data_IF_206177951301
#
_entry.id   IF_206177951301
#
_cell.length_a   1.000
_cell.length_b   1.000
_cell.length_c   1.000
_cell.angle_alpha   90.00
_cell.angle_beta   90.00
_cell.angle_gamma   90.00
#
_symmetry.space_group_name_H-M   'P 1'
#
loop_
_entity.id
_entity.type
_entity.pdbx_description
1 polymer ?
#
# COMPACT_ATOMS: atom_id res chain seq x y z
N UNK A 1 5.53 -39.07 8.36
CA UNK A 1 4.23 -38.46 7.56
C UNK A 1 3.64 -37.99 9.15
N UNK A 2 3.51 -36.68 9.42
CA UNK A 2 2.63 -36.31 10.50
C UNK A 2 1.06 -35.77 10.23
N UNK A 3 0.07 -36.60 10.67
CA UNK A 3 -1.46 -36.12 10.51
C UNK A 3 -1.53 -34.70 11.50
N UNK A 4 -1.30 -33.60 10.37
CA UNK A 4 -1.63 -32.71 10.98
C UNK A 4 -3.05 -31.70 10.81
N UNK A 5 -4.25 -32.78 10.57
CA UNK A 5 -5.59 -32.83 10.45
C UNK A 5 -6.50 -32.46 9.49
N UNK A 6 -7.75 -32.48 9.30
CA UNK A 6 -8.69 -32.65 8.39
C UNK A 6 -8.46 -31.50 7.82
N UNK A 7 -8.66 -31.08 6.19
CA UNK A 7 -9.58 -30.08 5.47
C UNK A 7 -10.76 -30.38 5.50
N UNK A 8 -11.42 -28.88 5.57
CA UNK A 8 -13.04 -28.94 5.82
C UNK A 8 -13.22 -28.58 4.15
N UNK A 9 -14.00 -29.32 3.80
CA UNK A 9 -15.08 -29.04 2.82
C UNK A 9 -15.06 -27.96 2.23
N UNK A 10 -14.70 -27.51 0.87
CA UNK A 10 -14.95 -26.37 0.32
C UNK A 10 -15.18 -26.30 -0.93
N UNK A 11 -15.42 -25.39 -1.86
CA UNK A 11 -15.60 -25.05 -3.24
C UNK A 11 -15.26 -23.74 -4.06
N UNK A 12 -14.21 -23.27 -3.80
CA UNK A 12 -14.38 -21.90 -4.73
C UNK A 12 -14.22 -21.73 -6.40
N UNK A 13 -14.59 -23.05 -6.75
CA UNK A 13 -14.64 -23.06 -7.80
C UNK A 13 -16.22 -22.69 -8.51
N UNK A 14 -17.03 -22.87 -7.26
CA UNK A 14 -18.47 -22.52 -7.86
C UNK A 14 -18.96 -21.04 -6.74
N UNK A 15 -18.00 -20.37 -6.66
CA UNK A 15 -18.08 -18.42 -6.48
C UNK A 15 -19.35 -18.04 -7.21
N UNK A 16 -20.19 -17.04 -6.98
CA UNK A 16 -20.70 -16.18 -7.51
C UNK A 16 -19.64 -15.32 -8.18
N UNK A 17 -20.64 -13.93 -8.46
CA UNK A 17 -19.92 -13.04 -8.89
C UNK A 17 -19.84 -12.11 -7.60
N UNK A 18 -18.57 -11.60 -7.47
CA UNK A 18 -18.18 -10.84 -5.96
C UNK A 18 -17.23 -9.95 -6.28
N UNK A 19 -17.45 -8.57 -5.76
CA UNK A 19 -16.69 -7.44 -6.34
C UNK A 19 -15.63 -7.49 -5.59
N UNK A 20 -15.48 -7.65 -4.66
CA UNK A 20 -13.95 -7.74 -3.97
C UNK A 20 -13.61 -8.69 -2.75
N UNK A 21 -12.57 -9.08 -3.36
CA UNK A 21 -12.03 -10.10 -2.57
C UNK A 21 -10.48 -9.64 -1.51
N UNK A 22 -11.24 -10.48 0.08
CA UNK A 22 -10.11 -9.94 0.54
C UNK A 22 -9.41 -11.33 1.09
N UNK A 23 -8.34 -11.70 0.88
CA UNK A 23 -7.07 -12.39 1.32
C UNK A 23 -6.54 -12.13 2.83
N UNK A 24 -6.71 -13.14 3.59
CA UNK A 24 -5.71 -12.66 4.67
C UNK A 24 -5.44 -14.04 5.39
N UNK A 25 -4.28 -14.05 6.41
CA UNK A 25 -3.55 -15.64 6.89
C UNK A 25 -5.20 -15.89 7.55
N UNK A 26 -4.76 -17.52 8.17
CA UNK A 26 -5.70 -18.06 9.05
C UNK A 26 -5.25 -17.89 9.83
N UNK A 27 -5.88 -16.69 10.38
CA UNK A 27 -5.64 -16.50 12.09
C UNK A 27 -6.40 -15.61 12.25
N UNK A 28 -7.33 -16.16 13.70
CA UNK A 28 -8.70 -15.48 14.16
C UNK A 28 -9.09 -14.34 14.45
N UNK A 29 -7.85 -13.44 14.85
CA UNK A 29 -7.55 -12.06 15.22
C UNK A 29 -7.49 -11.36 13.88
N UNK A 30 -6.56 -12.07 12.80
CA UNK A 30 -6.56 -10.77 11.55
C UNK A 30 -8.05 -11.35 10.92
N UNK A 31 -9.00 -11.89 10.57
CA UNK A 31 -9.85 -12.62 10.51
C UNK A 31 -10.98 -11.89 10.39
N UNK A 32 -10.69 -11.62 12.37
CA UNK A 32 -12.40 -10.75 12.53
C UNK A 32 -12.11 -9.49 12.12
N UNK A 33 -11.09 -8.86 12.06
CA UNK A 33 -10.74 -7.63 11.69
C UNK A 33 -11.16 -7.35 9.50
N UNK A 34 -10.78 -8.20 9.04
CA UNK A 34 -10.89 -8.30 7.48
C UNK A 34 -12.63 -8.44 7.62
N UNK A 35 -13.28 -9.20 8.97
CA UNK A 35 -14.28 -9.39 8.21
C UNK A 35 -15.79 -7.85 8.55
N UNK A 36 -14.82 -7.38 9.50
CA UNK A 36 -15.39 -6.13 10.02
C UNK A 36 -15.01 -4.86 8.63
N UNK A 37 -14.21 -5.34 7.76
CA UNK A 37 -13.80 -4.28 6.93
C UNK A 37 -14.71 -4.62 5.44
N UNK A 38 -14.85 -5.89 5.21
CA UNK A 38 -16.02 -6.27 4.55
C UNK A 38 -17.16 -6.05 4.85
N UNK A 39 -17.85 -5.90 6.21
CA UNK A 39 -19.22 -5.74 6.34
C UNK A 39 -19.60 -3.99 5.93
N UNK A 40 -18.41 -3.57 6.49
CA UNK A 40 -18.23 -1.74 6.14
C UNK A 40 -18.51 -1.48 4.92
N UNK A 41 -17.53 -2.35 3.32
CA UNK A 41 -18.03 -2.30 2.27
C UNK A 41 -19.36 -2.66 1.74
N UNK A 42 -19.97 -3.74 2.34
CA UNK A 42 -21.33 -4.07 2.28
C UNK A 42 -22.18 -3.20 2.32
N UNK A 43 -22.26 -2.44 3.53
CA UNK A 43 -23.14 -1.68 4.06
C UNK A 43 -23.05 -0.24 3.58
N UNK A 44 -22.22 0.23 3.10
CA UNK A 44 -21.26 1.65 2.94
C UNK A 44 -21.49 2.30 1.26
N UNK A 45 -20.75 1.18 0.85
CA UNK A 45 -20.16 0.64 -0.58
C UNK A 45 -21.42 0.34 -1.40
N UNK A 46 -21.92 -0.82 -0.65
CA UNK A 46 -22.95 -1.53 -1.55
C UNK A 46 -22.57 -3.11 -2.35
N UNK A 47 -20.91 -3.03 -2.37
CA UNK A 47 -20.08 -4.12 -2.71
C UNK A 47 -20.51 -5.59 -2.31
N UNK A 48 -20.29 -6.63 -3.03
CA UNK A 48 -20.29 -7.89 -2.57
C UNK A 48 -18.75 -8.18 -2.29
N UNK A 49 -18.64 -8.51 -1.40
CA UNK A 49 -17.41 -8.66 -0.49
C UNK A 49 -17.27 -10.22 0.39
N UNK A 50 -16.06 -10.85 0.08
CA UNK A 50 -15.87 -11.99 0.09
C UNK A 50 -14.74 -12.18 1.00
N UNK A 51 -14.35 -13.07 2.26
CA UNK A 51 -12.83 -12.95 3.19
C UNK A 51 -12.56 -14.24 3.00
N UNK A 52 -11.36 -14.76 2.66
CA UNK A 52 -10.72 -15.76 2.02
C UNK A 52 -9.75 -15.80 2.39
N UNK A 53 -9.09 -17.41 3.47
CA UNK A 53 -7.65 -17.77 3.95
C UNK A 53 -7.00 -18.05 2.41
N UNK A 54 -5.48 -17.33 2.73
CA UNK A 54 -4.56 -17.94 2.09
C UNK A 54 -4.82 -19.59 1.75
N UNK A 55 -4.84 -20.37 3.02
CA UNK A 55 -4.73 -21.99 3.09
C UNK A 55 -5.68 -22.85 2.07
N UNK A 56 -7.03 -21.82 1.82
CA UNK A 56 -8.29 -22.49 1.44
C UNK A 56 -8.21 -21.89 0.14
N UNK A 57 -7.45 -21.16 -0.58
CA UNK A 57 -7.17 -20.72 -1.90
C UNK A 57 -5.90 -21.58 -2.04
N UNK A 58 -4.75 -21.88 -1.93
CA UNK A 58 -3.80 -22.65 -1.80
C UNK A 58 -4.41 -24.03 -1.88
N UNK A 59 -5.47 -24.87 -1.12
CA UNK A 59 -6.19 -25.89 -1.75
C UNK A 59 -6.47 -26.34 -2.91
N UNK A 60 -6.95 -25.04 -3.27
CA UNK A 60 -7.62 -25.56 -4.69
C UNK A 60 -6.95 -25.32 -6.17
N UNK A 61 -6.17 -23.90 -5.88
CA UNK A 61 -5.52 -23.28 -7.01
C UNK A 61 -4.30 -24.05 -7.15
N UNK A 62 -3.72 -24.49 -6.04
CA UNK A 62 -2.27 -24.64 -6.28
C UNK A 62 -1.86 -26.36 -5.87
N UNK A 63 -2.88 -26.87 -5.21
CA UNK A 63 -2.94 -28.33 -4.32
C UNK A 63 -1.60 -28.51 -2.97
N UNK A 64 -2.58 -27.08 -2.72
CA UNK A 64 -2.29 -27.33 -0.92
C UNK A 64 -1.12 -26.53 -1.16
N UNK A 65 0.12 -26.29 -1.98
CA UNK A 65 1.63 -25.70 -1.78
C UNK A 65 1.40 -23.82 -1.54
N UNK A 66 1.51 -23.42 -0.73
CA UNK A 66 1.90 -21.59 -0.94
C UNK A 66 2.84 -21.83 -1.86
N UNK A 67 1.78 -20.66 -3.19
CA UNK A 67 1.92 -20.53 -4.49
C UNK A 67 1.45 -19.16 -4.40
N UNK A 68 1.85 -17.68 -4.90
CA UNK A 68 1.29 -16.65 -5.01
C UNK A 68 0.15 -16.84 -6.30
N UNK A 69 0.05 -17.54 -7.19
CA UNK A 69 -0.25 -17.71 -8.49
C UNK A 69 -1.30 -17.80 -8.14
N UNK A 70 -1.54 -18.93 -6.71
CA UNK A 70 -2.85 -19.56 -6.39
C UNK A 70 -3.73 -18.18 -6.81
N UNK A 71 -3.21 -16.99 -6.02
CA UNK A 71 -4.20 -15.97 -6.06
C UNK A 71 -4.64 -15.26 -6.93
N UNK A 72 -3.63 -15.35 -7.83
CA UNK A 72 -3.90 -14.94 -9.33
C UNK A 72 -5.12 -15.76 -10.30
N UNK A 73 -4.53 -17.19 -10.29
CA UNK A 73 -5.52 -18.35 -10.39
C UNK A 73 -7.01 -17.82 -10.26
N UNK A 74 -7.47 -17.82 -8.81
CA UNK A 74 -8.39 -17.59 -8.15
C UNK A 74 -9.66 -15.90 -9.11
N UNK A 75 -8.46 -14.95 -8.76
CA UNK A 75 -8.68 -13.80 -9.52
C UNK A 75 -9.03 -13.71 -11.32
N UNK A 76 -8.46 -14.43 -11.96
CA UNK A 76 -8.28 -14.56 -13.35
C UNK A 76 -9.84 -15.84 -13.55
N UNK A 77 -10.01 -16.77 -12.87
CA UNK A 77 -11.27 -17.80 -12.56
C UNK A 77 -12.37 -17.00 -12.65
N UNK A 78 -12.58 -16.02 -12.24
CA UNK A 78 -13.70 -15.08 -11.62
C UNK A 78 -14.02 -14.29 -13.12
N UNK A 79 -12.63 -13.33 -13.16
CA UNK A 79 -12.68 -12.32 -14.12
C UNK A 79 -13.04 -13.16 -15.74
N UNK A 80 -12.48 -14.67 -15.79
CA UNK A 80 -13.39 -15.21 -17.33
C UNK A 80 -14.67 -15.35 -17.25
N UNK A 81 -14.62 -15.89 -16.12
CA UNK A 81 -16.60 -16.92 -15.57
C UNK A 81 -17.08 -15.99 -15.92
N UNK A 82 -17.21 -14.65 -15.73
CA UNK A 82 -18.14 -13.54 -16.30
C UNK A 82 -17.87 -12.74 -16.67
N UNK A 83 -18.75 -13.24 -18.61
CA UNK A 83 -17.93 -11.97 -19.58
C UNK A 83 -19.03 -10.62 -19.50
N UNK A 84 -19.57 -10.53 -18.69
CA UNK A 84 -20.50 -8.96 -18.19
C UNK A 84 -19.57 -8.51 -17.05
N UNK A 85 -18.52 -7.22 -17.43
CA UNK A 85 -18.13 -6.37 -17.32
C UNK A 85 -18.52 -5.94 -15.55
N UNK A 86 -19.84 -5.80 -15.24
CA UNK A 86 -20.29 -5.36 -14.18
C UNK A 86 -20.15 -6.37 -13.22
N UNK A 87 -20.50 -7.82 -13.73
CA UNK A 87 -20.15 -9.11 -12.75
C UNK A 87 -18.81 -8.96 -12.39
N UNK A 88 -17.74 -8.97 -13.14
CA UNK A 88 -16.42 -9.05 -13.04
C UNK A 88 -15.77 -8.58 -11.75
N UNK A 89 -14.85 -9.15 -11.09
CA UNK A 89 -14.27 -8.94 -9.30
C UNK A 89 -13.65 -7.28 -9.72
N UNK A 90 -13.32 -6.33 -9.23
CA UNK A 90 -12.94 -4.96 -9.19
C UNK A 90 -12.14 -4.92 -8.06
N UNK A 91 -11.87 -5.39 -7.56
CA UNK A 91 -10.86 -5.04 -6.22
C UNK A 91 -10.26 -6.28 -5.14
N UNK A 92 -9.26 -6.44 -5.05
CA UNK A 92 -8.23 -7.11 -4.26
C UNK A 92 -7.83 -6.53 -2.99
N UNK A 93 -8.01 -7.36 -2.17
CA UNK A 93 -7.09 -6.45 -0.67
C UNK A 93 -6.60 -7.61 -0.18
N UNK A 94 -5.34 -7.81 -0.06
CA UNK A 94 -4.54 -8.63 1.03
C UNK A 94 -4.65 -8.18 2.31
N UNK A 95 -5.35 -8.60 3.18
CA UNK A 95 -5.18 -8.57 4.82
C UNK A 95 -3.90 -8.98 5.37
N UNK A 96 -2.66 -8.50 5.28
CA UNK A 96 -1.91 -8.93 5.94
C UNK A 96 -0.61 -8.95 5.35
N UNK A 97 0.54 -8.80 5.97
CA UNK A 97 2.35 -8.49 5.93
C UNK A 97 2.34 -9.52 4.57
N UNK A 98 4.03 -9.09 4.29
CA UNK A 98 4.47 -10.49 3.33
C UNK A 98 5.86 -10.26 3.95
N UNK A 99 7.01 -10.91 3.36
CA UNK A 99 8.03 -11.11 3.79
C UNK A 99 9.00 -11.62 2.47
N UNK A 100 10.30 -10.90 2.02
CA UNK A 100 11.39 -11.25 0.39
C UNK A 100 11.71 -12.91 1.13
N UNK A 101 11.60 -13.21 2.48
CA UNK A 101 12.00 -14.50 2.87
C UNK A 101 10.45 -15.86 2.81
N UNK A 102 9.93 -15.43 1.93
CA UNK A 102 8.63 -16.38 2.11
C UNK A 102 8.58 -17.85 3.14
N UNK A 103 9.89 -18.37 2.69
CA UNK A 103 9.88 -19.28 3.61
C UNK A 103 10.84 -19.48 5.08
N UNK A 104 11.26 -17.98 5.36
CA UNK A 104 11.47 -17.86 7.04
C UNK A 104 12.99 -18.83 7.08
N UNK A 105 13.79 -18.52 6.12
CA UNK A 105 15.19 -19.27 6.07
C UNK A 105 16.75 -18.00 6.59
N UNK A 106 16.59 -17.18 6.23
CA UNK A 106 16.90 -16.25 6.81
C UNK A 106 17.35 -16.05 8.30
N UNK A 107 18.76 -15.37 8.88
CA UNK A 107 18.76 -15.18 10.32
C UNK A 107 17.63 -14.33 10.78
N UNK A 108 17.27 -13.55 10.23
CA UNK A 108 16.28 -12.28 10.72
C UNK A 108 14.56 -12.70 10.70
N UNK A 109 14.42 -13.47 9.88
CA UNK A 109 13.37 -14.13 9.38
C UNK A 109 12.97 -15.62 10.52
N UNK A 110 13.78 -16.75 10.60
CA UNK A 110 13.67 -17.93 11.00
C UNK A 110 12.91 -18.21 12.50
N UNK A 111 12.61 -16.59 12.70
CA UNK A 111 11.98 -16.84 14.38
C UNK A 111 10.44 -16.68 14.00
N UNK A 112 10.19 -16.42 12.57
CA UNK A 112 8.94 -16.32 12.37
C UNK A 112 7.72 -17.44 11.96
N UNK A 113 6.42 -17.48 11.42
CA UNK A 113 6.01 -18.28 10.67
C UNK A 113 5.74 -18.10 9.43
N UNK A 114 5.52 -18.98 8.52
CA UNK A 114 5.46 -18.50 6.92
C UNK A 114 3.65 -18.36 7.24
N UNK A 115 3.03 -18.88 7.62
CA UNK A 115 1.53 -19.41 7.80
C UNK A 115 0.82 -18.00 8.26
N UNK A 116 1.76 -16.78 8.50
CA UNK A 116 1.14 -15.64 9.41
C UNK A 116 1.53 -14.22 7.92
N UNK A 117 2.05 -14.50 7.15
CA UNK A 117 2.56 -13.60 5.70
C UNK A 117 1.38 -14.32 4.97
N UNK A 118 1.28 -13.31 4.24
CA UNK A 118 0.62 -13.61 2.58
C UNK A 118 1.47 -13.69 1.55
N UNK A 119 1.96 -14.16 0.54
CA UNK A 119 2.97 -13.88 -0.26
C UNK A 119 2.59 -12.95 -1.67
N UNK A 120 3.40 -12.10 -1.49
CA UNK A 120 3.85 -11.47 -2.53
C UNK A 120 4.35 -11.43 -3.79
N UNK A 121 4.01 -11.13 -5.55
CA UNK A 121 5.18 -11.26 -6.27
C UNK A 121 6.21 -10.89 -6.19
N UNK A 122 7.54 -11.66 -6.86
CA UNK A 122 9.01 -11.24 -6.33
C UNK A 122 9.64 -11.14 -7.09
N UNK A 123 10.64 -10.11 -7.65
CA UNK A 123 11.20 -10.53 -9.20
C UNK A 123 12.66 -12.00 -8.83
N UNK A 124 12.78 -12.14 -9.87
CA UNK A 124 13.86 -13.33 -9.81
C UNK A 124 15.29 -13.11 -9.01
N UNK A 125 15.25 -12.12 -9.12
CA UNK A 125 16.78 -11.51 -8.06
C UNK A 125 16.04 -11.15 -6.88
N UNK A 126 15.80 -11.54 -5.96
CA UNK A 126 14.69 -10.83 -4.81
C UNK A 126 15.35 -10.66 -3.61
N UNK A 127 16.65 -10.58 -3.92
CA UNK A 127 17.53 -10.38 -2.13
C UNK A 127 18.53 -8.78 -3.10
N UNK A 128 18.57 -9.01 -4.03
CA UNK A 128 19.21 -7.78 -4.87
C UNK A 128 18.39 -6.41 -5.15
N UNK A 129 18.81 -5.79 -4.08
CA UNK A 129 18.24 -4.23 -3.72
C UNK A 129 17.69 -3.51 -4.91
N UNK A 130 19.18 -3.54 -5.72
CA UNK A 130 19.09 -2.61 -7.15
C UNK A 130 18.12 -2.78 -8.02
N UNK A 131 17.82 -4.22 -8.04
CA UNK A 131 17.76 -5.10 -9.71
C UNK A 131 16.09 -5.52 -9.04
N UNK A 132 15.76 -5.66 -8.48
CA UNK A 132 14.73 -7.00 -7.55
C UNK A 132 13.63 -5.71 -7.37
N UNK A 133 12.31 -6.08 -7.44
CA UNK A 133 10.85 -5.59 -6.97
C UNK A 133 10.12 -6.65 -6.09
N UNK A 134 9.49 -6.06 -5.70
CA UNK A 134 7.97 -6.73 -5.08
C UNK A 134 7.03 -6.02 -5.36
N UNK A 135 5.64 -6.39 -6.00
CA UNK A 135 4.77 -5.97 -6.59
C UNK A 135 3.16 -6.45 -6.30
N UNK A 136 2.30 -6.39 -5.57
CA UNK A 136 0.80 -7.63 -5.75
C UNK A 136 -0.05 -7.29 -6.95
N UNK A 137 0.69 -5.87 -8.15
CA UNK A 137 0.38 -5.94 -9.21
C UNK A 137 -0.06 -6.74 -10.10
N UNK A 138 0.74 -7.88 -9.92
CA UNK A 138 0.88 -9.45 -10.37
C UNK A 138 -0.55 -10.37 -10.83
N UNK A 139 -0.98 -9.92 -9.78
CA UNK A 139 -2.18 -10.39 -9.19
C UNK A 139 -3.96 -9.57 -9.47
N UNK A 140 -3.43 -8.53 -10.39
CA UNK A 140 -4.44 -8.41 -10.75
C UNK A 140 -4.31 -8.24 -12.66
N UNK A 141 -2.95 -8.89 -13.18
CA UNK A 141 -2.91 -8.75 -14.82
C UNK A 141 -3.94 -10.13 -15.04
N UNK A 142 -4.80 -9.88 -15.77
CA UNK A 142 -6.05 -11.03 -15.65
C UNK A 142 -5.77 -11.22 -16.95
N UNK A 143 -5.98 -10.37 -18.06
CA UNK A 143 -6.23 -10.90 -19.48
C UNK A 143 -5.40 -11.90 -19.55
N UNK A 144 -5.78 -12.64 -20.58
CA UNK A 144 -5.03 -13.15 -21.91
C UNK A 144 -3.60 -13.03 -22.06
N UNK A 145 -2.98 -13.82 -21.73
CA UNK A 145 -1.04 -13.54 -22.57
C UNK A 145 -0.19 -12.09 -21.42
N UNK A 146 -1.22 -12.31 -20.33
CA UNK A 146 -0.53 -11.16 -19.33
C UNK A 146 0.15 -11.83 -18.32
N UNK A 147 1.22 -10.97 -17.21
CA UNK A 147 1.98 -11.70 -15.96
C UNK A 147 3.25 -11.98 -16.29
N UNK A 148 3.50 -12.40 -18.01
CA UNK A 148 4.88 -12.54 -17.63
C UNK A 148 6.14 -11.26 -18.08
N UNK A 149 5.38 -10.58 -18.25
CA UNK A 149 6.06 -8.84 -18.29
C UNK A 149 4.87 -8.00 -17.32
N UNK A 150 5.19 -8.07 -16.25
CA UNK A 150 4.85 -6.52 -15.09
C UNK A 150 4.63 -5.46 -15.85
N UNK A 151 5.81 -5.16 -17.19
CA UNK A 151 5.53 -3.68 -17.36
C UNK A 151 4.90 -3.30 -18.38
N UNK A 152 4.55 -4.65 -18.75
CA UNK A 152 3.39 -4.36 -20.38
C UNK A 152 2.00 -4.51 -20.59
N UNK A 153 1.63 -5.36 -19.20
CA UNK A 153 0.01 -5.40 -18.42
C UNK A 153 -0.20 -4.03 -18.39
N UNK A 154 -1.89 -3.94 -18.18
CA UNK A 154 -2.81 -3.10 -17.46
C UNK A 154 -3.27 -3.66 -16.13
N UNK A 155 -3.30 -3.07 -15.34
CA UNK A 155 -4.44 -3.65 -14.56
C UNK A 155 -6.09 -4.08 -14.65
N UNK A 156 -6.54 -4.96 -14.28
CA UNK A 156 -7.72 -5.31 -15.07
C UNK A 156 -8.70 -4.78 -13.40
N UNK A 157 -8.39 -4.53 -12.25
CA UNK A 157 -8.42 -5.09 -10.76
C UNK A 157 -7.57 -3.66 -10.02
N UNK A 158 -8.65 -3.01 -9.20
CA UNK A 158 -7.90 -2.63 -8.02
C UNK A 158 -7.37 -3.00 -6.68
N UNK A 159 -6.47 -3.08 -6.55
CA UNK A 159 -5.05 -3.56 -6.10
C UNK A 159 -4.68 -3.14 -4.44
N UNK A 160 -4.81 -3.51 -3.28
CA UNK A 160 -4.36 -3.29 -2.40
C UNK A 160 -4.02 -4.08 -1.30
N UNK A 161 -3.07 -3.73 -0.41
CA UNK A 161 -2.60 -4.35 0.85
C UNK A 161 -2.59 -3.56 2.35
N UNK A 162 -2.99 -4.17 3.28
CA UNK A 162 -3.15 -3.91 4.07
C UNK A 162 -1.76 -4.68 5.39
N UNK A 163 -0.69 -3.93 5.18
CA UNK A 163 0.71 -4.70 5.94
C UNK A 163 0.69 -4.95 7.25
N UNK A 164 -0.33 -4.86 7.84
CA UNK A 164 -1.08 -5.49 9.12
C UNK A 164 -0.22 -6.57 9.33
N UNK A 165 0.61 -7.03 11.02
CA UNK A 165 0.93 -8.13 11.79
C UNK A 165 0.53 -8.25 12.53
N UNK A 166 -0.81 -7.92 13.73
CA UNK A 166 -0.94 -7.80 14.58
C UNK A 166 -2.35 -7.57 14.68
N UNK A 167 -3.32 -7.94 15.86
CA UNK A 167 -4.53 -7.39 16.11
C UNK A 167 -4.90 -6.18 15.75
N UNK A 168 -3.56 -5.62 16.75
CA UNK A 168 -3.94 -4.12 17.10
C UNK A 168 -3.54 -2.97 15.96
N UNK A 169 -2.58 -3.44 14.90
CA UNK A 169 -2.46 -2.94 13.63
C UNK A 169 -3.72 -3.32 12.98
N UNK A 170 -4.25 -4.66 12.76
CA UNK A 170 -5.52 -4.81 11.95
C UNK A 170 -6.60 -3.77 12.31
N UNK A 171 -6.83 -4.16 13.80
CA UNK A 171 -7.86 -3.28 14.47
C UNK A 171 -7.79 -1.62 13.91
N UNK A 172 -6.39 -1.01 13.59
CA UNK A 172 -5.96 0.22 13.77
C UNK A 172 -6.51 0.98 12.52
N UNK A 173 -5.81 -0.18 11.67
CA UNK A 173 -6.32 0.22 9.87
C UNK A 173 -7.49 0.24 10.02
N UNK A 174 -8.64 -0.82 10.03
CA UNK A 174 -9.70 -1.22 10.04
C UNK A 174 -10.67 0.29 10.43
N UNK A 175 -10.31 0.25 11.55
CA UNK A 175 -10.97 1.52 12.68
C UNK A 175 -10.79 3.10 11.60
N UNK A 176 -9.65 3.36 11.66
CA UNK A 176 -9.19 4.49 10.71
C UNK A 176 -10.00 4.24 8.93
N UNK A 177 -9.87 3.35 8.20
CA UNK A 177 -10.82 3.32 7.56
C UNK A 177 -12.09 3.52 7.66
N UNK A 178 -12.91 2.97 8.20
CA UNK A 178 -14.65 3.03 8.54
C UNK A 178 -14.53 4.54 8.84
N UNK A 179 -13.95 5.25 9.71
CA UNK A 179 -14.11 6.68 10.40
C UNK A 179 -14.01 7.18 9.20
N UNK A 180 -12.76 6.89 7.61
CA UNK A 180 -12.50 8.03 6.93
C UNK A 180 -13.68 7.85 5.76
N UNK A 181 -14.51 6.56 5.89
CA UNK A 181 -15.98 5.97 4.90
C UNK A 181 -16.99 6.52 5.16
N UNK A 182 -16.87 6.88 6.99
CA UNK A 182 -18.33 7.75 7.63
C UNK A 182 -17.94 9.19 6.90
N UNK A 183 -16.71 9.85 6.79
CA UNK A 183 -16.86 11.40 6.14
C UNK A 183 -17.16 12.37 7.14
N UNK A 184 -16.71 11.95 8.45
CA UNK A 184 -17.13 12.72 9.79
C UNK A 184 -16.84 13.84 9.31
N UNK A 185 -15.38 14.01 9.19
CA UNK A 185 -13.94 14.93 9.08
C UNK A 185 -14.33 15.86 7.40
N UNK A 186 -15.22 15.47 7.13
CA UNK A 186 -15.60 16.55 5.81
C UNK A 186 -15.26 18.18 6.15
N UNK A 187 -14.80 18.60 4.87
CA UNK A 187 -14.32 19.87 5.02
C UNK A 187 -13.38 20.35 4.22
N UNK A 188 -13.05 21.83 3.97
CA UNK A 188 -12.29 22.23 3.01
C UNK A 188 -10.97 22.22 2.75
N UNK A 189 -10.64 21.20 3.46
CA UNK A 189 -9.45 20.23 3.32
C UNK A 189 -9.52 19.59 1.93
N UNK A 190 -10.49 18.69 1.58
CA UNK A 190 -10.10 17.89 0.69
C UNK A 190 -10.34 18.66 -1.15
N UNK A 191 -10.38 20.18 -0.38
CA UNK A 191 -9.75 20.72 -1.99
C UNK A 191 -8.11 21.16 -1.23
N UNK A 192 -7.74 20.99 -0.87
CA UNK A 192 -6.20 20.69 -0.58
C UNK A 192 -5.35 19.61 -1.36
N UNK A 193 -4.21 20.07 -1.92
CA UNK A 193 -3.16 18.97 -2.55
C UNK A 193 -2.28 19.85 -2.28
N UNK A 194 -0.90 19.11 -2.04
CA UNK A 194 0.57 19.21 -1.72
C UNK A 194 1.40 18.79 -3.15
N UNK A 195 2.29 19.73 -3.42
CA UNK A 195 3.45 19.03 -4.23
C UNK A 195 4.86 19.30 -3.46
N UNK A 196 5.36 18.28 -3.28
CA UNK A 196 6.48 17.85 -2.35
C UNK A 196 7.69 17.51 -3.34
N UNK A 197 9.02 18.24 -3.43
CA UNK A 197 9.98 17.50 -4.16
C UNK A 197 11.40 18.33 -3.33
N UNK A 198 12.32 17.13 -3.35
CA UNK A 198 13.92 17.48 -2.67
C UNK A 198 14.75 18.57 -3.86
N UNK A 199 15.52 18.85 -3.54
CA UNK A 199 16.40 19.65 -4.01
C UNK A 199 17.58 18.84 -5.10
N UNK A 200 17.49 17.75 -4.91
CA UNK A 200 18.28 16.58 -5.52
C UNK A 200 18.34 16.50 -7.37
N UNK A 201 19.33 15.89 -7.97
CA UNK A 201 19.42 15.80 -8.80
C UNK A 201 19.33 17.22 -10.36
N UNK A 202 19.71 18.14 -9.98
CA UNK A 202 20.09 19.37 -10.39
C UNK A 202 18.54 20.03 -10.65
N UNK A 203 17.76 20.22 -9.85
CA UNK A 203 16.01 19.99 -9.78
C UNK A 203 15.07 19.45 -10.34
N UNK A 204 15.46 18.20 -11.20
CA UNK A 204 14.74 17.25 -11.98
C UNK A 204 13.59 17.31 -11.29
N UNK A 205 13.80 16.57 -10.08
CA UNK A 205 12.09 16.56 -8.69
C UNK A 205 11.19 18.05 -8.81
N UNK A 206 12.01 18.60 -8.67
CA UNK A 206 11.08 20.32 -8.08
C UNK A 206 10.19 20.04 -9.81
N UNK A 207 10.71 20.14 -10.82
CA UNK A 207 10.85 20.19 -12.46
C UNK A 207 9.29 19.73 -12.53
N UNK A 208 9.31 18.25 -12.04
CA UNK A 208 8.62 17.53 -12.35
C UNK A 208 7.61 17.24 -11.60
N UNK A 209 7.68 17.35 -10.46
CA UNK A 209 6.38 18.37 -9.16
C UNK A 209 5.63 19.94 -9.58
N UNK A 210 6.48 20.48 -10.29
CA UNK A 210 6.10 21.81 -10.71
C UNK A 210 5.03 21.41 -11.73
N UNK A 211 5.34 21.22 -12.71
CA UNK A 211 4.57 20.29 -14.06
C UNK A 211 3.07 19.61 -13.78
N UNK A 212 3.68 18.53 -12.91
CA UNK A 212 2.11 18.37 -11.59
C UNK A 212 0.96 19.28 -11.31
N UNK A 213 1.79 20.16 -10.60
CA UNK A 213 1.35 20.99 -9.74
C UNK A 213 0.74 22.61 -10.83
N UNK A 214 1.32 22.37 -11.54
CA UNK A 214 0.47 23.36 -12.91
C UNK A 214 -0.27 23.01 -13.69
N UNK A 215 -0.26 21.57 -13.46
CA UNK A 215 -1.40 20.75 -14.54
C UNK A 215 -2.91 20.59 -13.92
N UNK A 216 -2.58 20.45 -12.42
CA UNK A 216 -3.39 20.40 -11.30
C UNK A 216 -4.27 21.81 -11.37
N UNK A 217 -3.65 22.92 -10.93
CA UNK A 217 -4.43 24.39 -11.53
C UNK A 217 -4.59 24.71 -12.54
N UNK A 218 -4.42 24.23 -13.72
CA UNK A 218 -5.16 24.56 -14.66
C UNK A 218 -6.19 23.70 -15.14
N UNK A 219 -6.17 22.51 -15.12
CA UNK A 219 -7.19 21.59 -15.30
C UNK A 219 -8.37 20.99 -13.88
N UNK A 220 -8.27 21.29 -12.20
CA UNK A 220 -9.13 21.67 -11.18
C UNK A 220 -9.21 22.44 -10.49
N UNK A 221 -9.19 23.78 -11.24
CA UNK A 221 -9.71 25.37 -10.43
C UNK A 221 -9.78 25.19 -9.33
N UNK A 222 -10.86 24.21 -8.44
CA UNK A 222 -11.15 24.09 -7.21
C UNK A 222 -10.53 23.66 -6.39
N UNK A 223 -9.32 23.06 -6.84
CA UNK A 223 -8.22 22.39 -6.01
C UNK A 223 -7.00 23.65 -5.42
N UNK A 224 -6.83 23.60 -4.48
CA UNK A 224 -5.96 24.36 -3.62
C UNK A 224 -4.61 24.07 -3.38
N UNK A 225 -3.80 24.09 -4.57
CA UNK A 225 -2.74 23.29 -4.81
C UNK A 225 -1.43 24.28 -3.54
N UNK A 226 -0.75 23.72 -2.83
CA UNK A 226 0.78 23.78 -2.32
C UNK A 226 2.00 23.20 -2.76
N UNK A 227 2.80 24.38 -2.66
CA UNK A 227 3.84 23.41 -3.46
C UNK A 227 4.87 23.55 -2.36
N UNK A 228 6.13 22.66 -1.47
CA UNK A 228 7.04 22.49 -0.75
C UNK A 228 8.46 22.06 -1.84
N UNK A 229 9.03 22.90 -2.18
CA UNK A 229 9.95 22.63 -3.18
C UNK A 229 11.54 23.27 -2.18
N UNK A 230 12.35 21.68 -1.77
CA UNK A 230 13.08 22.23 -0.65
C UNK A 230 13.98 23.34 -1.27
N UNK A 231 14.56 23.35 -2.37
CA UNK A 231 15.01 24.39 -2.76
C UNK A 231 14.86 26.28 -2.40
N UNK A 232 13.37 26.24 -2.17
CA UNK A 232 13.06 27.41 -1.79
C UNK A 232 12.85 28.02 -0.32
N UNK A 233 13.65 27.25 0.62
CA UNK A 233 13.65 27.03 1.86
C UNK A 233 15.12 27.20 2.14
N UNK A 234 15.32 27.84 3.57
CA UNK A 234 16.67 27.78 3.79
C UNK A 234 17.51 26.41 4.34
N UNK A 235 18.40 26.24 3.76
CA UNK A 235 19.23 24.88 4.00
C UNK A 235 20.35 25.45 5.29
N UNK A 236 20.00 24.23 6.22
CA UNK A 236 20.73 24.14 7.32
C UNK A 236 21.48 23.47 7.23
N UNK A 237 23.08 23.65 7.45
CA UNK A 237 24.48 22.50 7.62
C UNK A 237 24.89 22.02 8.93
N UNK A 238 24.71 20.84 9.33
CA UNK A 238 24.97 20.74 10.72
C UNK A 238 26.05 19.28 10.74
N UNK A 239 26.75 19.03 11.90
CA UNK A 239 27.64 17.63 11.51
C UNK A 239 27.00 16.60 11.30
N UNK A 240 25.96 16.27 11.33
CA UNK A 240 24.92 15.22 10.86
C UNK A 240 24.41 15.41 9.87
N UNK A 241 24.31 16.80 8.80
CA UNK A 241 23.90 16.64 7.81
C UNK A 241 23.36 17.83 7.16
N UNK A 242 22.49 17.95 6.02
CA UNK A 242 22.25 19.19 5.78
C UNK A 242 20.32 18.71 5.91
N UNK A 243 19.23 19.83 6.31
CA UNK A 243 18.11 19.73 6.42
C UNK A 243 17.48 21.37 5.94
N UNK A 244 16.30 20.98 5.93
CA UNK A 244 15.03 22.32 5.39
C UNK A 244 14.43 22.54 7.03
N UNK A 245 14.57 22.70 8.24
CA UNK A 245 13.99 22.83 8.47
C UNK A 245 12.23 23.37 8.76
N UNK A 246 12.50 25.01 8.39
CA UNK A 246 10.88 25.35 7.29
C UNK A 246 10.29 24.65 6.32
N UNK A 247 10.86 24.08 5.75
CA UNK A 247 9.91 23.09 4.79
C UNK A 247 9.59 22.37 5.57
N UNK A 248 10.40 21.09 6.22
CA UNK A 248 9.74 20.47 7.36
C UNK A 248 8.35 20.63 7.91
N UNK A 249 8.43 21.85 8.94
CA UNK A 249 7.50 22.66 9.76
C UNK A 249 6.85 23.00 8.83
N UNK A 250 6.41 23.65 7.27
CA UNK A 250 5.37 23.81 6.68
C UNK A 250 4.67 22.76 5.87
N UNK A 251 5.34 21.49 6.02
CA UNK A 251 4.92 20.68 5.89
C UNK A 251 3.92 19.92 6.90
N UNK A 252 4.48 19.63 8.44
CA UNK A 252 3.70 19.63 9.19
C UNK A 252 2.42 19.79 9.57
N UNK A 253 2.39 21.44 9.06
CA UNK A 253 1.46 22.09 9.44
C UNK A 253 -0.24 22.11 8.42
N UNK A 254 0.54 21.14 7.11
CA UNK A 254 -0.33 21.05 6.44
C UNK A 254 -1.24 19.67 6.53
N UNK A 255 -0.09 18.74 6.81
CA UNK A 255 -0.26 17.34 7.76
C UNK A 255 -1.63 17.87 8.89
N UNK A 256 -1.13 18.65 9.56
CA UNK A 256 -2.17 18.85 10.94
C UNK A 256 -3.73 19.75 10.56
N UNK A 257 -2.90 20.58 9.16
CA UNK A 257 -4.79 21.07 9.21
C UNK A 257 -5.52 20.02 7.76
N UNK A 258 -4.93 19.10 7.62
CA UNK A 258 -5.33 18.22 6.44
C UNK A 258 -5.46 18.35 5.34
N UNK A 259 -5.20 17.47 4.07
CA UNK A 259 -5.49 17.54 2.70
C UNK A 259 -5.72 16.38 2.50
N UNK A 260 -5.96 16.66 0.98
CA UNK A 260 -6.72 15.60 0.34
C UNK A 260 -5.38 14.35 -0.77
N UNK A 261 -4.39 14.68 -0.98
CA UNK A 261 -3.48 14.19 -1.40
C UNK A 261 -2.10 15.39 -1.33
N UNK A 262 -1.22 14.18 -0.85
CA UNK A 262 0.37 14.49 -1.02
C UNK A 262 0.95 14.20 -1.96
N UNK A 263 1.77 14.51 -2.80
CA UNK A 263 2.70 14.32 -3.94
C UNK A 263 4.25 14.59 -3.36
N UNK A 264 4.90 13.53 -3.23
CA UNK A 264 6.00 13.38 -3.32
C UNK A 264 7.19 12.93 -4.49
N UNK A 265 8.28 13.98 -4.54
CA UNK A 265 8.84 12.97 -6.00
C UNK A 265 9.97 13.72 -5.35
N UNK A 266 11.00 12.88 -5.44
CA UNK A 266 12.63 13.10 -5.14
C UNK A 266 13.46 11.51 -4.28
N UNK A 267 14.47 11.67 -3.34
CA UNK A 267 15.30 10.84 -2.96
C UNK A 267 14.31 10.41 -1.79
N UNK A 268 14.73 9.03 -1.22
CA UNK A 268 14.16 8.58 -0.28
C UNK A 268 15.12 7.23 0.47
N UNK A 269 14.34 6.76 1.33
CA UNK A 269 14.92 5.47 1.95
C UNK A 269 13.62 4.66 2.89
N UNK A 270 13.89 3.52 3.24
CA UNK A 270 12.98 3.44 4.15
C UNK A 270 12.42 3.78 5.90
N UNK A 271 13.35 4.93 5.94
CA UNK A 271 13.04 5.85 7.20
C UNK A 271 12.43 7.49 6.77
N UNK A 272 12.59 7.53 5.67
CA UNK A 272 12.85 9.51 5.27
C UNK A 272 12.61 9.64 3.86
N UNK A 273 11.82 10.95 3.40
CA UNK A 273 11.85 11.66 2.34
C UNK A 273 13.03 12.54 2.38
N UNK A 274 14.06 12.68 1.00
CA UNK A 274 15.01 13.02 1.12
C UNK A 274 16.55 12.67 2.13
N UNK A 275 17.71 12.91 1.49
CA UNK A 275 18.73 12.70 2.21
C UNK A 275 18.78 14.00 3.47
N UNK A 276 18.20 15.21 3.09
CA UNK A 276 17.94 16.12 4.37
C UNK A 276 16.94 15.65 5.28
N UNK A 277 16.51 14.87 4.92
CA UNK A 277 15.01 14.06 6.26
C UNK A 277 14.16 15.67 6.48
N UNK A 278 13.15 15.85 5.01
CA UNK A 278 12.60 16.85 5.08
C UNK A 278 11.11 15.97 5.45
N UNK A 279 11.12 14.72 5.70
CA UNK A 279 10.49 14.29 6.52
C UNK A 279 10.78 12.47 6.70
N UNK A 280 10.62 12.39 8.31
CA UNK A 280 10.87 11.01 8.72
C UNK A 280 10.02 10.19 9.45
N UNK A 281 10.89 9.06 9.65
CA UNK A 281 9.46 8.16 10.43
C UNK A 281 8.83 8.98 11.60
N UNK A 282 10.17 9.52 12.62
CA UNK A 282 9.88 10.23 13.62
C UNK A 282 8.62 11.08 13.55
N UNK A 283 8.93 11.95 12.60
CA UNK A 283 7.85 12.84 11.89
C UNK A 283 6.20 12.32 12.30
N UNK A 284 6.41 11.38 11.50
CA UNK A 284 5.36 10.21 10.84
C UNK A 284 4.20 10.26 12.06
N UNK A 285 5.36 9.22 13.27
CA UNK A 285 4.94 8.22 13.86
C UNK A 285 3.90 10.09 14.67
N UNK A 286 4.71 11.14 15.08
CA UNK A 286 3.83 12.33 15.82
C UNK A 286 2.64 12.73 15.25
N UNK A 287 2.30 12.18 13.93
CA UNK A 287 1.10 12.94 13.45
C UNK A 287 -0.06 12.34 13.88
N UNK A 288 -0.86 13.52 14.30
CA UNK A 288 -2.16 13.22 15.06
C UNK A 288 -3.41 14.02 14.02
N UNK A 289 -3.65 13.95 13.17
CA UNK A 289 -4.60 15.34 12.38
C UNK A 289 -5.60 13.34 11.50
N UNK A 290 -7.02 13.60 12.00
CA UNK A 290 -7.60 13.00 11.61
C UNK A 290 -8.40 13.31 9.95
N UNK A 291 -7.38 14.00 9.42
CA UNK A 291 -7.90 14.31 8.08
C UNK A 291 -6.77 13.85 6.89
N UNK A 292 -6.96 12.67 7.05
CA UNK A 292 -6.08 11.22 6.00
C UNK A 292 -5.98 11.94 4.81
N UNK A 293 -4.47 11.87 4.26
CA UNK A 293 -4.81 12.44 2.63
C UNK A 293 -4.20 10.85 2.29
N UNK A 294 -4.16 11.00 0.98
CA UNK A 294 -3.90 9.77 0.09
C UNK A 294 -2.38 10.15 -0.32
N UNK A 295 -1.43 9.29 0.18
CA UNK A 295 0.06 9.83 -0.49
C UNK A 295 0.65 9.28 -1.47
N UNK A 296 1.06 10.22 -2.27
CA UNK A 296 2.22 9.33 -3.49
C UNK A 296 3.22 9.61 -3.72
N UNK A 297 3.94 9.01 -3.44
CA UNK A 297 5.43 8.96 -3.21
C UNK A 297 6.52 8.50 -4.57
N UNK A 298 6.93 9.13 -5.18
CA UNK A 298 7.71 8.75 -6.38
C UNK A 298 9.26 8.87 -5.72
N UNK A 299 9.77 7.56 -4.98
CA UNK A 299 11.17 7.52 -4.12
C UNK A 299 11.49 6.40 -4.07
N UNK A 300 12.35 5.79 -3.74
CA UNK A 300 12.89 5.22 -3.28
C UNK A 300 12.67 4.21 -1.80
N UNK A 301 11.95 2.73 -2.01
CA UNK A 301 12.43 1.96 -0.30
C UNK A 301 10.94 2.10 0.87
N UNK A 302 10.58 3.40 0.55
CA UNK A 302 9.78 4.32 1.46
C UNK A 302 8.37 2.99 2.07
N UNK A 303 8.05 2.53 1.24
CA UNK A 303 7.17 1.54 1.90
C UNK A 303 7.79 -0.27 1.32
N UNK A 304 8.67 -0.28 1.89
CA UNK A 304 9.52 -2.01 2.05
C UNK A 304 8.42 -2.87 2.73
N UNK A 305 7.22 -3.38 2.30
CA UNK A 305 6.23 -4.03 3.31
C UNK A 305 6.90 -5.28 3.32
N UNK A 306 7.43 -5.68 2.68
CA UNK A 306 8.38 -7.15 2.52
C UNK A 306 9.45 -7.50 3.50
N UNK A 307 10.02 -6.44 4.22
CA UNK A 307 10.92 -6.04 5.24
C UNK A 307 10.64 -6.60 6.50
N UNK A 308 11.49 -7.30 7.62
CA UNK A 308 11.19 -7.39 9.02
C UNK A 308 10.77 -5.87 9.62
N UNK A 309 11.39 -4.89 9.77
CA UNK A 309 11.07 -3.36 9.86
C UNK A 309 10.23 -2.79 9.14
N UNK A 310 9.34 -2.19 9.74
CA UNK A 310 8.58 -1.44 9.35
C UNK A 310 8.81 0.09 8.93
N UNK A 311 8.61 -0.02 7.66
CA UNK A 311 8.84 1.38 6.61
C UNK A 311 8.40 2.56 6.86
N UNK A 312 8.83 3.65 6.25
CA UNK A 312 8.53 5.11 7.13
C UNK A 312 6.46 5.17 6.33
N UNK A 313 6.09 4.78 5.12
CA UNK A 313 5.02 4.36 4.63
C UNK A 313 3.68 3.86 5.38
N UNK A 314 5.04 2.28 5.81
CA UNK A 314 3.71 1.46 6.37
C UNK A 314 3.78 1.98 7.74
N UNK A 315 4.65 3.05 8.35
CA UNK A 315 4.13 3.85 9.76
C UNK A 315 3.26 4.73 9.57
N UNK A 316 3.40 5.60 7.99
CA UNK A 316 1.93 6.16 7.70
C UNK A 316 0.82 5.78 7.80
N UNK A 317 0.90 4.18 6.78
CA UNK A 317 -0.50 3.44 7.26
C UNK A 317 -1.12 3.52 8.90
N UNK A 318 -0.21 2.52 9.25
CA UNK A 318 -0.15 2.33 10.70
C UNK A 318 -0.33 3.22 11.73
N UNK A 319 -0.20 4.18 11.71
CA UNK A 319 -0.50 5.53 12.47
C UNK A 319 -1.86 5.44 13.11
N UNK A 320 -2.21 5.04 14.01
CA UNK A 320 -3.89 5.29 14.67
C UNK A 320 -4.15 6.50 14.86
N UNK A 321 -3.42 8.11 14.76
CA UNK A 321 -3.71 8.83 14.98
C UNK A 321 -3.39 9.87 14.08
N UNK A 322 -3.38 9.66 13.08
CA UNK A 322 -2.68 10.10 11.62
C UNK A 322 -2.17 9.70 10.70
N UNK A 323 -1.07 9.97 9.98
CA UNK A 323 -0.61 9.82 8.89
C UNK A 323 -1.14 9.80 7.77
N UNK A 324 -1.66 8.57 6.88
CA UNK A 324 -2.40 8.15 5.48
C UNK A 324 -3.55 7.69 5.13
N UNK A 325 -4.43 8.03 4.75
CA UNK A 325 -5.60 6.36 4.54
C UNK A 325 -5.23 5.48 3.42
N UNK A 326 -4.07 6.29 2.57
CA UNK A 326 -3.64 5.01 1.36
C UNK A 326 -2.86 5.64 0.93
N UNK A 327 -1.82 4.98 0.78
CA UNK A 327 -0.32 5.42 -0.72
C UNK A 327 -0.17 4.60 -2.04
N UNK A 328 -0.16 5.25 -2.68
CA UNK A 328 0.60 4.98 -3.85
C UNK A 328 2.36 5.31 -3.68
N UNK A 329 2.72 3.98 -3.75
CA UNK A 329 4.33 4.34 -2.79
C UNK A 329 5.28 2.87 -3.75
N UNK A 330 6.59 3.31 -3.76
CA UNK A 330 7.60 2.18 -4.06
C UNK A 330 7.97 1.31 -2.44
N UNK A 331 8.52 0.14 -3.23
CA UNK A 331 8.58 -1.31 -2.49
C UNK A 331 10.32 -1.29 -2.35
N UNK A 332 11.19 -0.87 -3.32
CA UNK A 332 12.50 -0.81 -3.85
C UNK A 332 13.15 0.52 -4.43
N UNK A 333 14.20 0.01 -4.41
CA UNK A 333 14.98 1.23 -5.30
C UNK A 333 14.41 1.72 -6.69
N UNK A 334 14.62 2.76 -6.85
CA UNK A 334 13.25 3.16 -8.42
C UNK A 334 14.65 4.65 -8.94
N UNK A 335 14.78 3.90 -10.27
CA UNK A 335 15.52 5.17 -10.89
C UNK A 335 14.48 6.34 -11.75
N UNK A 336 14.85 7.79 -12.07
CA UNK A 336 14.11 8.73 -12.81
C UNK A 336 14.45 8.52 -14.03
#
# INVERSE_FOLDING_TARGET
MENVGGVANQNLHSLEATDMIIIAPDRKDLLAQAERLAQAHREKDGLSVLVLTAPQIYNEFSSGTPDGTAYRRLMKMLYDRFPNEAERPKYLLFFGDCSYDNRMLTSSWKSYRPENFLLSYQSEASLEETSSYVTDDYFGFLDDEEGDDLTAGMLDIGIGRFPVRTAAEAKAAVDKTIAYMENKQAGSWKHTVCYVADDGDKNLHASQSELLASYTERNYPSLLVNRIYADAFHRESSATGETYPDATKRLLQLFNRGMLVVNYTGHGSTSAWAAENLLTMADITKMTSPRLPLWITATCDFTRFDDIQTSAGEQAFLNTKGGAIALLTTSRVVYA
#
